data_IF_216182458601
#
_entry.id   IF_216182458601
#
_cell.length_a   1.000
_cell.length_b   1.000
_cell.length_c   1.000
_cell.angle_alpha   90.00
_cell.angle_beta   90.00
_cell.angle_gamma   90.00
#
_symmetry.space_group_name_H-M   'P 1'
#
loop_
_entity.id
_entity.type
_entity.pdbx_description
1 polymer ?
#
# COMPACT_ATOMS: atom_id res chain seq x y z
N UNK A 1 6.14 -2.43 -17.77
CA UNK A 1 7.63 -2.36 -18.64
C UNK A 1 8.98 -1.96 -18.05
N UNK A 2 8.79 -1.36 -17.14
CA UNK A 2 10.24 -0.42 -16.29
C UNK A 2 10.58 -1.54 -14.87
N UNK A 3 9.26 -2.32 -14.02
CA UNK A 3 9.74 -3.22 -13.08
C UNK A 3 10.16 -4.67 -14.14
N UNK A 4 9.80 -5.16 -15.18
CA UNK A 4 9.85 -6.17 -15.81
C UNK A 4 11.13 -6.69 -16.72
N UNK A 5 11.06 -5.23 -17.48
CA UNK A 5 11.66 -5.24 -18.79
C UNK A 5 10.84 -5.48 -19.74
N UNK A 6 10.85 -5.23 -20.99
CA UNK A 6 9.76 -5.94 -22.17
C UNK A 6 9.03 -6.96 -21.91
N UNK A 7 7.91 -6.61 -22.11
CA UNK A 7 6.95 -7.76 -22.10
C UNK A 7 6.69 -8.40 -23.24
N UNK A 8 6.21 -9.53 -23.50
CA UNK A 8 5.50 -10.15 -24.63
C UNK A 8 3.76 -9.70 -24.60
N UNK A 9 3.54 -9.79 -26.15
CA UNK A 9 2.05 -9.44 -26.09
C UNK A 9 0.92 -10.19 -25.90
N UNK A 10 1.37 -11.63 -25.55
CA UNK A 10 0.74 -12.75 -24.77
C UNK A 10 0.72 -12.32 -23.33
N UNK A 11 2.13 -12.04 -22.75
CA UNK A 11 2.16 -11.71 -21.43
C UNK A 11 1.06 -10.63 -21.01
N UNK A 12 1.42 -9.73 -21.75
CA UNK A 12 0.50 -8.12 -21.50
C UNK A 12 -0.73 -8.53 -21.72
N UNK A 13 -2.10 -9.31 -22.34
CA UNK A 13 -2.40 -9.61 -22.94
C UNK A 13 -3.29 -10.83 -21.41
N UNK A 14 -2.28 -11.51 -20.88
CA UNK A 14 -2.59 -12.74 -20.11
C UNK A 14 -2.99 -11.27 -17.92
N UNK A 15 -1.70 -10.68 -18.31
CA UNK A 15 -1.93 -9.67 -16.57
C UNK A 15 -2.99 -8.81 -17.09
N UNK A 16 -3.51 -8.12 -18.09
CA UNK A 16 -4.67 -7.51 -18.16
C UNK A 16 -5.97 -8.00 -17.48
N UNK A 17 -6.18 -9.25 -17.97
CA UNK A 17 -7.06 -10.39 -17.75
C UNK A 17 -7.21 -10.57 -16.57
N UNK A 18 -5.63 -10.71 -16.02
CA UNK A 18 -5.75 -10.86 -14.24
C UNK A 18 -6.18 -9.39 -13.43
N UNK A 19 -6.12 -8.33 -13.78
CA UNK A 19 -6.10 -7.35 -13.36
C UNK A 19 -7.42 -6.89 -13.20
N UNK A 20 -8.34 -7.17 -14.78
CA UNK A 20 -9.48 -6.86 -14.70
C UNK A 20 -10.69 -7.88 -13.77
N UNK A 21 -10.04 -9.45 -13.34
CA UNK A 21 -10.74 -10.23 -12.27
C UNK A 21 -10.57 -9.42 -10.65
N UNK A 22 -9.69 -8.41 -10.67
CA UNK A 22 -9.52 -8.00 -9.14
C UNK A 22 -10.97 -6.74 -9.12
N UNK A 23 -11.49 -7.26 -7.53
CA UNK A 23 -12.08 -6.35 -7.03
C UNK A 23 -12.46 -4.91 -7.09
N UNK A 24 -13.02 -3.94 -7.79
CA UNK A 24 -13.09 -2.74 -7.17
C UNK A 24 -13.19 -2.17 -6.14
N UNK A 25 -12.32 -1.91 -5.46
CA UNK A 25 -11.95 -1.93 -4.12
C UNK A 25 -11.98 -0.30 -4.06
N UNK A 26 -11.79 0.50 -5.12
CA UNK A 26 -12.51 2.44 -4.72
C UNK A 26 -13.30 2.76 -3.81
N UNK A 27 -14.45 1.83 -3.64
CA UNK A 27 -15.55 2.39 -2.94
C UNK A 27 -15.15 1.86 -1.42
N UNK A 28 -14.34 0.85 -1.20
CA UNK A 28 -14.27 0.53 0.33
C UNK A 28 -12.81 1.45 0.66
N UNK A 29 -12.15 1.81 0.08
CA UNK A 29 -11.09 2.43 0.11
C UNK A 29 -11.49 4.19 0.59
N UNK A 30 -12.38 4.29 -0.34
CA UNK A 30 -13.28 6.10 -0.19
C UNK A 30 -14.02 5.89 1.46
N UNK A 31 -14.69 4.51 1.88
CA UNK A 31 -15.51 5.08 2.74
C UNK A 31 -14.32 4.93 4.05
N UNK A 32 -13.43 4.30 3.82
CA UNK A 32 -12.35 4.19 5.00
C UNK A 32 -11.46 5.54 4.70
N UNK A 33 -11.38 6.26 3.97
CA UNK A 33 -10.98 7.29 3.57
C UNK A 33 -11.99 8.39 4.74
N UNK A 34 -13.30 8.57 4.15
CA UNK A 34 -14.23 9.39 4.62
C UNK A 34 -14.21 8.68 6.40
N UNK A 35 -14.24 7.93 6.90
CA UNK A 35 -14.09 7.26 8.14
C UNK A 35 -13.04 8.12 9.14
N UNK A 36 -11.85 8.17 8.32
CA UNK A 36 -10.68 8.86 9.03
C UNK A 36 -11.04 10.29 9.04
N UNK A 37 -11.35 10.54 7.56
CA UNK A 37 -11.48 12.40 7.54
C UNK A 37 -12.29 12.87 8.79
N UNK A 38 -13.59 11.82 8.88
CA UNK A 38 -14.35 12.52 10.04
C UNK A 38 -13.54 12.51 11.76
N UNK A 39 -12.97 11.49 11.81
CA UNK A 39 -12.36 11.24 13.26
C UNK A 39 -10.99 12.42 12.93
N UNK A 40 -10.17 12.75 11.91
CA UNK A 40 -9.35 13.97 12.34
C UNK A 40 -10.34 15.03 12.49
N UNK A 41 -11.17 15.54 11.60
CA UNK A 41 -11.90 16.81 12.05
C UNK A 41 -12.66 17.08 13.45
N UNK A 42 -13.31 15.67 13.57
CA UNK A 42 -13.58 15.47 15.48
C UNK A 42 -12.37 15.63 16.45
N UNK A 43 -10.98 15.31 16.04
CA UNK A 43 -10.23 15.25 16.56
C UNK A 43 -9.73 17.31 16.27
N UNK A 44 -9.36 18.24 14.95
CA UNK A 44 -9.90 19.02 15.18
C UNK A 44 -10.04 20.25 16.00
N UNK A 45 -11.58 19.41 16.70
CA UNK A 45 -12.31 20.39 17.83
C UNK A 45 -11.49 20.45 19.06
N UNK A 46 -10.27 19.88 19.16
CA UNK A 46 -9.73 20.24 19.85
C UNK A 46 -8.48 21.35 20.09
N UNK A 47 -8.22 21.74 18.78
CA UNK A 47 -6.95 22.29 18.82
C UNK A 47 -6.74 23.58 19.53
N UNK A 48 -7.77 23.98 20.26
CA UNK A 48 -7.53 25.24 21.19
C UNK A 48 -7.06 24.96 22.65
N UNK A 49 -6.74 23.47 22.54
CA UNK A 49 -6.12 22.79 23.77
C UNK A 49 -5.21 22.15 23.10
N UNK A 50 -3.29 22.42 23.14
CA UNK A 50 -2.62 21.54 22.54
C UNK A 50 -2.45 20.02 23.38
N UNK A 51 -2.42 20.24 24.88
CA UNK A 51 -2.47 18.88 25.17
C UNK A 51 -3.22 17.92 25.16
N UNK A 52 -3.98 18.45 25.05
CA UNK A 52 -5.76 17.44 24.32
C UNK A 52 -5.46 16.77 23.31
N UNK A 53 -4.96 17.62 22.20
CA UNK A 53 -5.03 17.41 20.81
C UNK A 53 -3.50 16.69 20.48
N UNK A 54 -2.52 17.06 21.14
CA UNK A 54 -1.47 15.79 21.35
C UNK A 54 -1.62 14.57 22.07
N UNK A 55 -2.39 14.49 22.61
CA UNK A 55 -2.48 12.71 23.66
C UNK A 55 -3.77 12.07 22.94
N UNK A 56 -4.61 13.15 21.68
CA UNK A 56 -5.49 12.24 21.45
C UNK A 56 -5.08 11.91 19.48
N UNK A 57 -4.18 12.62 19.31
CA UNK A 57 -3.70 12.44 17.74
C UNK A 57 -2.32 11.27 17.81
N UNK A 58 -1.78 11.43 19.45
CA UNK A 58 -1.02 9.98 18.98
C UNK A 58 -1.09 8.55 19.08
N UNK A 59 -2.17 8.23 19.84
CA UNK A 59 -3.14 6.92 19.62
C UNK A 59 -3.81 6.66 17.78
N UNK A 60 -4.20 7.68 17.88
CA UNK A 60 -4.42 7.81 16.76
C UNK A 60 -4.16 7.70 15.27
N UNK A 61 -2.81 8.09 15.48
CA UNK A 61 -2.01 8.21 14.63
C UNK A 61 -1.06 6.51 14.81
N UNK A 62 -1.31 5.97 15.78
CA UNK A 62 -0.52 4.71 16.14
C UNK A 62 -1.46 3.66 15.64
N UNK A 63 -2.43 3.48 16.13
CA UNK A 63 -3.76 2.42 15.76
C UNK A 63 -4.57 2.87 14.47
N UNK A 64 -3.79 2.87 13.20
CA UNK A 64 -4.38 3.07 12.03
C UNK A 64 -5.73 2.61 11.25
N UNK A 65 -5.93 1.58 12.56
CA UNK A 65 -7.00 0.49 12.26
C UNK A 65 -8.24 0.66 13.08
N UNK A 66 -8.21 1.10 14.43
CA UNK A 66 -8.88 1.31 15.08
C UNK A 66 -9.86 1.51 14.78
N UNK A 67 -11.48 0.90 14.84
CA UNK A 67 -12.49 1.39 14.85
C UNK A 67 -12.96 1.02 13.66
N UNK A 68 -12.18 0.67 12.56
CA UNK A 68 -12.87 0.00 11.38
C UNK A 68 -13.75 -0.72 11.58
N UNK A 69 -14.92 -0.30 10.56
CA UNK A 69 -16.05 -1.64 10.82
C UNK A 69 -15.66 -3.49 10.23
N UNK A 70 -16.17 -4.16 10.90
CA UNK A 70 -15.60 -5.66 10.62
C UNK A 70 -15.96 -5.81 9.20
N UNK A 71 -17.12 -5.65 8.56
CA UNK A 71 -17.47 -5.59 6.92
C UNK A 71 -16.44 -4.59 5.76
N UNK A 72 -16.03 -4.06 6.53
CA UNK A 72 -14.56 -3.11 5.91
C UNK A 72 -13.37 -3.60 6.14
N UNK A 73 -13.13 -4.35 7.28
CA UNK A 73 -12.12 -5.11 7.59
C UNK A 73 -11.80 -6.27 6.59
N UNK A 74 -12.44 -6.90 6.44
CA UNK A 74 -12.94 -8.03 5.54
C UNK A 74 -12.73 -7.93 4.02
N UNK A 75 -13.53 -6.86 3.93
CA UNK A 75 -13.51 -6.48 2.30
C UNK A 75 -11.84 -5.81 1.87
N UNK A 76 -11.21 -5.09 2.91
CA UNK A 76 -9.77 -4.69 2.48
C UNK A 76 -8.61 -6.03 2.49
N UNK A 77 -9.11 -7.17 3.78
CA UNK A 77 -8.13 -8.31 3.66
C UNK A 77 -8.66 -8.63 2.70
N UNK A 78 -9.58 -9.54 1.49
CA UNK A 78 -10.46 -10.26 0.26
C UNK A 78 -9.55 -9.10 -0.58
N UNK A 79 -9.49 -7.83 -0.54
CA UNK A 79 -8.74 -7.18 -1.91
C UNK A 79 -6.92 -7.10 -1.34
N UNK A 80 -6.57 -7.38 -0.24
CA UNK A 80 -5.09 -7.58 -0.04
C UNK A 80 -4.84 -9.14 -1.20
N UNK A 81 -5.56 -9.89 -0.33
CA UNK A 81 -5.50 -11.49 -0.60
C UNK A 81 -5.52 -11.60 -2.35
N UNK A 82 -6.64 -11.01 -2.97
CA UNK A 82 -6.77 -11.05 -4.06
C UNK A 82 -5.36 -10.18 -4.85
N UNK A 83 -4.90 -9.41 -4.42
CA UNK A 83 -3.36 -9.29 -5.08
C UNK A 83 -2.32 -9.40 -4.97
N UNK A 84 -2.24 -10.01 -3.51
CA UNK A 84 -1.00 -11.04 -3.55
C UNK A 84 -0.66 -12.16 -4.75
N UNK A 85 -2.47 -12.80 -4.52
CA UNK A 85 -2.54 -14.06 -6.18
C UNK A 85 -2.10 -13.42 -7.12
N UNK A 86 -2.70 -12.03 -7.42
CA UNK A 86 -2.52 -11.54 -8.91
C UNK A 86 -0.70 -11.33 -8.97
N UNK A 87 0.04 -11.02 -8.05
CA UNK A 87 1.75 -10.94 -8.21
C UNK A 87 2.22 -12.24 -8.34
N UNK A 88 1.58 -13.53 -7.40
CA UNK A 88 2.03 -14.22 -7.84
C UNK A 88 1.92 -15.33 -9.33
N UNK A 89 0.75 -14.98 -9.62
CA UNK A 89 0.12 -15.07 -11.39
C UNK A 89 1.38 -14.37 -12.33
N UNK A 90 1.07 -13.22 -11.89
CA UNK A 90 2.57 -12.31 -12.86
C UNK A 90 3.69 -12.89 -12.79
N UNK A 91 4.36 -13.34 -11.37
CA UNK A 91 5.55 -13.74 -11.33
C UNK A 91 5.75 -15.10 -11.65
N UNK A 92 4.41 -16.04 -12.21
CA UNK A 92 4.93 -16.99 -12.94
C UNK A 92 4.84 -16.99 -14.23
N UNK A 93 4.11 -15.86 -14.84
CA UNK A 93 4.45 -15.69 -16.20
C UNK A 93 5.47 -15.09 -16.86
N UNK A 94 6.43 -14.64 -15.87
CA UNK A 94 7.61 -13.98 -16.28
C UNK A 94 8.66 -14.91 -16.66
N UNK A 95 9.79 -14.39 -16.94
CA UNK A 95 10.66 -15.48 -17.69
C UNK A 95 11.57 -15.06 -16.42
N UNK A 96 12.48 -16.24 -16.61
CA UNK A 96 13.85 -15.79 -15.71
C UNK A 96 14.49 -14.16 -15.67
N UNK A 97 14.97 -14.31 -16.85
CA UNK A 97 15.77 -12.99 -17.04
C UNK A 97 14.55 -11.83 -16.47
N UNK A 98 13.32 -11.64 -16.87
CA UNK A 98 12.50 -10.88 -15.94
C UNK A 98 12.54 -11.15 -14.95
N UNK A 99 11.86 -12.17 -14.13
CA UNK A 99 12.46 -11.70 -12.69
C UNK A 99 13.62 -11.56 -11.74
N UNK A 100 14.87 -11.76 -12.87
CA UNK A 100 15.94 -11.16 -12.50
C UNK A 100 16.26 -10.08 -12.27
N UNK A 101 15.24 -9.18 -13.36
CA UNK A 101 15.83 -7.70 -13.51
C UNK A 101 14.38 -7.27 -12.31
N UNK A 102 13.40 -7.58 -12.18
CA UNK A 102 12.30 -7.40 -10.82
C UNK A 102 13.20 -7.25 -9.72
N UNK A 103 13.80 -8.26 -9.49
CA UNK A 103 14.62 -8.86 -8.27
C UNK A 103 15.67 -7.42 -8.08
N UNK A 104 16.72 -7.00 -9.03
CA UNK A 104 17.81 -6.03 -8.97
C UNK A 104 17.14 -4.73 -9.01
N UNK A 105 15.80 -4.58 -9.62
CA UNK A 105 15.21 -2.99 -9.07
C UNK A 105 14.89 -2.97 -7.81
N UNK A 106 13.88 -3.96 -7.59
CA UNK A 106 13.47 -4.11 -5.69
C UNK A 106 14.82 -3.99 -4.53
N UNK A 107 16.14 -4.80 -4.83
CA UNK A 107 17.32 -4.30 -4.39
C UNK A 107 17.68 -2.95 -4.27
N UNK A 108 17.35 -2.01 -6.10
CA UNK A 108 18.56 -0.77 -5.71
C UNK A 108 17.59 -0.10 -4.95
N UNK A 109 16.22 -0.52 -4.77
CA UNK A 109 15.53 0.68 -3.70
C UNK A 109 15.69 0.30 -2.57
N UNK A 110 16.12 -0.17 -2.21
CA UNK A 110 16.52 -0.99 -0.46
C UNK A 110 17.93 -0.51 -0.31
N UNK A 111 18.61 -0.34 -1.50
CA UNK A 111 20.35 0.23 -1.27
C UNK A 111 19.64 1.76 -1.25
N UNK A 112 18.53 2.24 -1.63
CA UNK A 112 18.69 3.85 -1.86
C UNK A 112 17.88 4.27 -0.44
N UNK A 113 17.00 3.51 -0.27
CA UNK A 113 16.65 3.27 1.50
C UNK A 113 17.73 3.21 2.79
N UNK A 114 18.16 2.42 2.40
CA UNK A 114 19.38 2.17 3.42
C UNK A 114 20.56 3.57 3.10
N UNK A 115 20.81 3.65 2.21
CA UNK A 115 22.24 5.07 1.70
C UNK A 115 20.83 6.41 2.54
N UNK A 116 19.60 6.88 2.36
CA UNK A 116 18.90 7.83 2.70
C UNK A 116 18.74 7.53 4.43
N UNK A 117 18.47 6.30 4.96
CA UNK A 117 18.49 6.08 6.38
C UNK A 117 19.73 6.29 6.96
N UNK A 118 21.16 5.51 6.43
CA UNK A 118 22.46 6.03 6.92
C UNK A 118 22.56 7.72 7.19
N UNK A 119 22.06 8.71 5.87
CA UNK A 119 22.46 10.08 5.92
C UNK A 119 22.06 10.92 7.21
N UNK A 120 20.68 10.32 7.54
CA UNK A 120 20.06 10.75 8.95
C UNK A 120 20.58 10.96 10.09
N UNK A 121 21.05 9.03 10.17
CA UNK A 121 21.82 9.51 11.34
C UNK A 121 23.39 9.78 11.46
N UNK A 122 23.79 10.23 10.54
CA UNK A 122 24.96 11.35 10.49
C UNK A 122 24.64 12.53 10.85
N UNK A 123 23.71 13.15 10.31
CA UNK A 123 22.89 14.90 10.72
C UNK A 123 22.53 14.93 12.27
N UNK A 124 22.44 14.17 12.79
CA UNK A 124 22.06 14.53 14.64
C UNK A 124 23.06 13.97 15.10
#
# INVERSE_FOLDING_TARGET
KEWTGPLTHAQEERIAALIDQLPYSDNVRLQERQRRQKEFLALLKLRHNKAKLARALGPWFADWEKGRPPELEQALHDAYEKRITLYLEVAHLLTREQRAHVARKIQGYIDDLNALAARRVATQ
#
